data_IF_036849115611
#
_entry.id   IF_036849115611
#
_cell.length_a   1.000
_cell.length_b   1.000
_cell.length_c   1.000
_cell.angle_alpha   90.00
_cell.angle_beta   90.00
_cell.angle_gamma   90.00
#
_symmetry.space_group_name_H-M   'P 1'
#
loop_
_entity.id
_entity.type
_entity.pdbx_description
1 polymer ?
#
# COMPACT_ATOMS: atom_id res chain seq x y z
N UNK A 1 -39.29 0.98 -12.29
CA UNK A 1 -38.39 0.96 -10.73
C UNK A 1 -37.58 1.13 -11.01
N UNK A 2 -37.16 2.26 -10.22
CA UNK A 2 -36.32 2.76 -9.96
C UNK A 2 -34.78 2.21 -9.30
N UNK A 3 -35.49 1.05 -8.58
CA UNK A 3 -34.39 0.57 -7.47
C UNK A 3 -33.81 -0.35 -7.94
N UNK A 4 -33.85 -1.17 -9.28
CA UNK A 4 -33.20 -2.11 -9.69
C UNK A 4 -31.40 -1.11 -10.29
N UNK A 5 -31.65 -0.25 -10.57
CA UNK A 5 -30.62 0.52 -11.06
C UNK A 5 -29.31 0.96 -9.61
N UNK A 6 -30.01 1.35 -8.59
CA UNK A 6 -29.28 1.33 -7.28
C UNK A 6 -29.35 0.09 -7.12
N UNK A 7 -29.21 -1.04 -6.97
CA UNK A 7 -28.97 -2.33 -6.60
C UNK A 7 -27.60 -3.01 -7.17
N UNK A 8 -27.89 -2.42 -8.86
CA UNK A 8 -26.98 -2.38 -9.99
C UNK A 8 -25.19 -1.58 -9.52
N UNK A 9 -25.29 -0.67 -8.65
CA UNK A 9 -24.26 0.12 -8.40
C UNK A 9 -23.40 -0.12 -7.69
N UNK A 10 -22.10 -0.89 -7.70
CA UNK A 10 -20.81 -1.15 -7.15
C UNK A 10 -20.37 -0.21 -6.18
N UNK A 11 -20.51 0.09 -5.07
CA UNK A 11 -20.05 0.87 -4.60
C UNK A 11 -18.94 -0.06 -3.72
N UNK A 12 -17.71 0.91 -3.08
CA UNK A 12 -16.84 -0.24 -2.85
C UNK A 12 -16.08 1.79 -2.13
N UNK A 13 -15.76 1.28 -0.86
CA UNK A 13 -14.90 2.74 0.56
C UNK A 13 -13.39 1.87 0.24
N UNK A 14 -12.51 3.00 -0.04
CA UNK A 14 -11.50 3.27 0.19
C UNK A 14 -10.38 4.03 0.97
N UNK A 15 -9.61 3.94 1.78
CA UNK A 15 -8.91 4.73 2.08
C UNK A 15 -7.16 4.27 1.72
N UNK A 16 -6.21 5.31 1.69
CA UNK A 16 -5.25 4.84 1.37
C UNK A 16 -3.81 6.10 2.00
N UNK A 17 -2.99 5.71 2.23
CA UNK A 17 -1.81 6.60 2.36
C UNK A 17 -0.54 5.93 2.38
N UNK A 18 0.79 7.25 1.68
CA UNK A 18 1.73 6.88 1.93
C UNK A 18 2.38 7.56 3.14
N UNK A 19 3.78 6.85 2.94
CA UNK A 19 4.60 7.28 4.13
C UNK A 19 6.02 6.62 3.62
N UNK A 20 6.95 7.44 4.07
CA UNK A 20 8.57 7.19 3.73
C UNK A 20 9.19 7.19 4.63
N UNK A 21 10.43 6.51 4.44
CA UNK A 21 11.28 6.21 5.70
C UNK A 21 12.40 7.80 5.39
N UNK A 22 12.91 8.50 6.71
CA UNK A 22 13.45 9.20 6.64
C UNK A 22 14.70 9.65 6.20
N UNK A 23 15.39 8.45 6.17
CA UNK A 23 16.84 8.48 6.09
C UNK A 23 17.20 7.34 4.49
N UNK A 24 16.13 7.21 3.80
CA UNK A 24 16.05 6.21 2.54
C UNK A 24 15.73 7.09 1.57
N UNK A 25 16.37 7.51 0.42
CA UNK A 25 16.49 8.19 -0.46
C UNK A 25 15.00 7.47 -1.51
N UNK A 26 14.16 8.77 -1.76
CA UNK A 26 12.75 8.22 -2.76
C UNK A 26 13.12 7.44 -3.97
N UNK A 27 12.51 6.30 -4.04
CA UNK A 27 12.20 5.47 -5.41
C UNK A 27 12.94 5.93 -6.46
N UNK A 28 12.63 7.13 -7.04
CA UNK A 28 12.79 8.01 -8.39
C UNK A 28 14.34 7.97 -8.02
N UNK A 29 14.81 8.32 -6.86
CA UNK A 29 15.90 8.69 -6.87
C UNK A 29 17.28 7.49 -6.96
N UNK A 30 16.74 6.37 -7.02
CA UNK A 30 17.44 5.14 -6.67
C UNK A 30 17.13 4.78 -5.41
N UNK A 31 17.10 3.01 -4.93
CA UNK A 31 17.37 2.78 -3.95
C UNK A 31 17.52 1.64 -3.69
N UNK A 32 18.39 1.21 -3.32
CA UNK A 32 19.43 -0.60 -2.96
C UNK A 32 17.89 -1.40 -2.29
N UNK A 33 19.23 -3.17 -3.00
CA UNK A 33 18.22 -4.10 -2.40
C UNK A 33 17.89 -3.84 -0.68
N UNK A 34 18.86 -3.71 -0.25
CA UNK A 34 19.35 -3.93 1.26
C UNK A 34 18.07 -2.63 1.40
N UNK A 35 17.78 -1.36 1.35
CA UNK A 35 17.13 -0.90 1.94
C UNK A 35 15.69 -0.84 1.17
N UNK A 36 15.24 -2.25 0.42
CA UNK A 36 13.98 -2.33 -0.16
C UNK A 36 13.68 -3.55 1.24
N UNK A 37 15.04 -4.48 1.46
CA UNK A 37 14.61 -5.32 2.48
C UNK A 37 14.37 -4.60 3.60
N UNK A 38 14.68 -3.59 4.32
CA UNK A 38 14.38 -3.05 5.64
C UNK A 38 13.27 -2.60 5.33
N UNK A 39 12.82 -1.82 4.44
CA UNK A 39 11.47 -1.50 3.95
C UNK A 39 10.12 -2.65 3.88
N UNK A 40 10.44 -3.72 3.65
CA UNK A 40 9.59 -5.21 3.83
C UNK A 40 9.64 -5.75 5.35
N UNK A 41 10.87 -5.59 5.77
CA UNK A 41 10.25 -5.95 7.49
C UNK A 41 9.61 -4.80 8.21
N UNK A 42 9.69 -3.35 7.96
CA UNK A 42 8.95 -3.00 8.34
C UNK A 42 7.41 -2.87 8.48
N UNK A 43 7.00 -3.69 6.86
CA UNK A 43 6.13 -3.27 6.78
C UNK A 43 5.52 -4.64 7.47
N UNK A 44 5.91 -5.55 7.08
CA UNK A 44 5.51 -7.01 8.03
C UNK A 44 5.26 -7.04 9.45
N UNK A 45 6.36 -6.03 9.88
CA UNK A 45 6.18 -5.94 11.39
C UNK A 45 4.75 -5.26 11.96
N UNK A 46 4.71 -4.37 11.18
CA UNK A 46 3.34 -3.54 11.05
C UNK A 46 1.90 -4.34 11.31
N UNK A 47 2.23 -5.34 10.21
CA UNK A 47 1.24 -5.98 9.66
C UNK A 47 0.65 -6.54 11.25
N UNK A 48 -0.39 -6.16 12.23
CA UNK A 48 -0.88 -7.18 12.91
C UNK A 48 -2.10 -8.03 12.46
N UNK A 49 -2.36 -8.60 11.30
CA UNK A 49 -3.42 -9.15 10.60
C UNK A 49 -2.41 -10.55 9.86
N UNK A 50 -3.78 -11.52 9.52
CA UNK A 50 -2.70 -12.31 8.92
C UNK A 50 -2.87 -12.02 7.23
N UNK A 51 -1.47 -12.45 6.61
CA UNK A 51 -1.42 -11.83 5.56
C UNK A 51 0.18 -12.15 4.74
N UNK A 52 0.53 -12.19 3.22
CA UNK A 52 1.24 -12.50 2.89
C UNK A 52 2.01 -11.64 2.29
N UNK A 53 3.38 -12.11 2.00
CA UNK A 53 4.45 -11.63 0.82
C UNK A 53 4.48 -11.79 -0.19
N UNK A 54 4.36 -11.16 -1.65
CA UNK A 54 4.87 -11.11 -2.85
C UNK A 54 5.82 -10.23 -3.04
N UNK A 55 6.88 -10.90 -3.87
CA UNK A 55 7.95 -10.19 -4.65
C UNK A 55 7.29 -9.91 -5.87
N UNK A 56 7.65 -8.78 -6.34
CA UNK A 56 7.54 -9.04 -7.76
C UNK A 56 8.52 -9.36 -8.62
N UNK A 57 9.72 -9.67 -8.28
CA UNK A 57 10.78 -10.61 -8.99
C UNK A 57 10.11 -12.24 -9.12
N UNK A 58 9.48 -12.35 -7.90
CA UNK A 58 9.03 -13.67 -7.91
C UNK A 58 7.43 -14.21 -9.36
N UNK A 59 6.71 -12.96 -9.48
CA UNK A 59 6.35 -13.10 -10.66
C UNK A 59 6.24 -13.13 -12.14
N UNK A 60 5.24 -13.76 -12.77
CA UNK A 60 5.17 -13.31 -14.11
C UNK A 60 4.61 -12.34 -14.36
N UNK A 61 4.70 -11.67 -15.69
CA UNK A 61 3.68 -10.71 -16.55
C UNK A 61 2.65 -11.35 -16.09
N UNK A 62 2.05 -11.88 -16.49
CA UNK A 62 0.79 -12.65 -16.25
C UNK A 62 -0.22 -11.96 -15.07
N UNK A 63 0.67 -12.71 -13.94
CA UNK A 63 0.44 -12.56 -12.06
C UNK A 63 0.50 -11.29 -11.94
N UNK A 64 1.53 -10.12 -12.40
CA UNK A 64 1.68 -8.72 -12.25
C UNK A 64 0.68 -7.95 -12.75
N UNK A 65 0.29 -8.81 -14.21
CA UNK A 65 -1.38 -7.78 -14.60
C UNK A 65 -2.43 -8.56 -13.75
N UNK A 66 -2.14 -9.84 -13.82
CA UNK A 66 -3.54 -10.02 -12.76
C UNK A 66 -3.65 -9.55 -11.42
N UNK A 67 -2.68 -8.89 -11.01
CA UNK A 67 -2.88 -7.99 -9.80
C UNK A 67 -3.19 -6.54 -9.90
N UNK A 68 -2.98 -5.66 -11.02
CA UNK A 68 -3.29 -4.04 -11.35
C UNK A 68 -4.69 -4.81 -12.07
N UNK A 69 -5.40 -5.91 -12.27
CA UNK A 69 -6.59 -5.81 -12.59
C UNK A 69 -7.67 -6.00 -11.66
N UNK A 70 -6.99 -6.70 -10.25
CA UNK A 70 -7.91 -6.89 -9.35
C UNK A 70 -7.60 -5.32 -8.71
N UNK A 71 -7.00 -4.58 -8.54
CA UNK A 71 -6.18 -3.32 -7.58
C UNK A 71 -5.64 -3.40 -6.65
N UNK A 72 -5.00 -4.44 -6.54
CA UNK A 72 -3.80 -4.80 -5.68
C UNK A 72 -2.52 -4.00 -5.66
N UNK A 73 -2.23 -3.57 -6.82
CA UNK A 73 -0.96 -3.19 -7.53
C UNK A 73 -1.07 -2.07 -8.44
N UNK A 74 -0.28 -1.07 -8.31
CA UNK A 74 -0.37 -0.05 -9.50
C UNK A 74 0.13 -0.80 -11.00
N UNK A 75 0.04 -0.32 -12.16
CA UNK A 75 0.60 -0.10 -13.19
C UNK A 75 2.73 0.04 -12.82
N UNK A 76 2.55 1.22 -11.84
CA UNK A 76 4.26 1.38 -11.68
C UNK A 76 4.75 0.16 -11.00
N UNK A 77 4.11 -0.28 -10.41
CA UNK A 77 4.62 -1.17 -9.51
C UNK A 77 5.15 -2.36 -10.10
N UNK A 78 4.23 -2.84 -10.93
CA UNK A 78 4.26 -3.89 -12.04
C UNK A 78 5.23 -3.89 -12.90
N UNK A 79 5.70 -2.98 -13.05
CA UNK A 79 7.02 -2.71 -13.79
C UNK A 79 8.44 -3.01 -12.90
N UNK A 80 8.25 -2.78 -11.52
CA UNK A 80 9.56 -2.85 -10.74
C UNK A 80 9.85 -3.82 -10.11
N UNK A 81 11.00 -4.73 -10.65
CA UNK A 81 11.26 -5.82 -9.85
C UNK A 81 11.80 -5.91 -8.45
N UNK A 82 12.38 -4.98 -7.91
CA UNK A 82 12.45 -4.95 -6.67
C UNK A 82 10.95 -3.97 -5.71
N UNK A 83 10.02 -4.37 -6.60
CA UNK A 83 8.86 -4.01 -5.31
C UNK A 83 8.04 -5.27 -4.87
N UNK A 84 7.44 -4.90 -3.95
CA UNK A 84 7.25 -6.20 -2.87
C UNK A 84 5.32 -5.76 -2.82
N UNK A 85 4.68 -6.68 -2.23
CA UNK A 85 3.18 -6.64 -2.45
C UNK A 85 2.96 -6.98 -1.15
N UNK A 86 2.33 -6.51 0.43
CA UNK A 86 1.84 -7.35 1.37
C UNK A 86 0.55 -7.13 1.23
N UNK A 87 -0.41 -8.08 1.35
CA UNK A 87 -1.72 -8.29 1.35
C UNK A 87 -1.87 -9.29 2.29
N UNK A 88 -3.38 -8.73 2.99
CA UNK A 88 -3.80 -9.56 3.94
C UNK A 88 -5.04 -10.22 3.54
N UNK A 89 -5.32 -11.86 3.76
CA UNK A 89 -5.88 -12.89 4.06
C UNK A 89 -7.76 -12.73 3.28
N UNK A 90 -7.66 -11.63 3.40
CA UNK A 90 -9.03 -11.25 3.14
C UNK A 90 -9.40 -10.33 1.83
N UNK A 91 -7.76 -9.67 1.37
CA UNK A 91 -7.68 -9.07 -0.07
C UNK A 91 -7.82 -7.55 0.28
N UNK A 92 -8.69 -7.46 1.73
CA UNK A 92 -8.80 -5.60 2.21
C UNK A 92 -7.71 -5.07 2.06
N UNK A 93 -6.74 -5.31 2.72
CA UNK A 93 -5.71 -4.11 2.93
C UNK A 93 -4.37 -4.71 2.34
N UNK A 94 -4.04 -3.92 1.63
CA UNK A 94 -3.12 -3.87 0.44
C UNK A 94 -2.18 -3.10 0.97
N UNK A 95 -0.90 -2.99 1.30
CA UNK A 95 0.64 -2.48 1.23
C UNK A 95 1.25 -2.97 -0.08
N UNK A 96 1.44 -1.91 -0.84
CA UNK A 96 2.94 -1.86 -2.16
C UNK A 96 4.41 -1.05 -1.12
N UNK A 97 5.34 -2.03 -1.97
CA UNK A 97 6.64 -1.13 -1.11
C UNK A 97 7.37 -1.30 -2.44
N UNK A 98 7.91 0.29 -2.39
CA UNK A 98 9.09 0.86 -3.35
C UNK A 98 8.43 0.83 -4.64
N UNK A 99 6.95 1.78 -4.10
CA UNK A 99 6.48 2.34 -5.42
C UNK A 99 6.86 3.27 -6.29
N UNK A 100 5.83 4.45 -6.11
CA UNK A 100 6.41 6.00 -6.05
C UNK A 100 7.05 6.36 -4.54
N UNK A 101 6.39 5.77 -3.77
CA UNK A 101 6.40 6.71 -2.06
C UNK A 101 7.38 4.81 -1.73
N UNK A 102 8.09 4.84 -0.46
CA UNK A 102 8.64 3.48 -0.11
C UNK A 102 7.46 2.49 0.46
N UNK A 103 6.17 3.28 1.24
CA UNK A 103 5.58 2.26 1.32
C UNK A 103 3.93 3.09 1.39
N UNK A 104 2.96 2.33 0.76
CA UNK A 104 1.51 3.15 0.39
C UNK A 104 0.89 1.69 0.36
N UNK A 105 -0.21 2.03 1.49
CA UNK A 105 -1.05 1.63 2.04
C UNK A 105 -2.63 1.31 1.68
N UNK A 106 -3.38 0.68 0.87
CA UNK A 106 -4.90 1.17 1.00
C UNK A 106 -5.58 0.09 1.95
N UNK A 107 -6.94 0.38 2.28
CA UNK A 107 -7.99 -0.62 2.55
C UNK A 107 -9.00 -0.36 1.45
N UNK A 108 -9.42 -1.35 0.74
CA UNK A 108 -10.90 -1.03 -0.02
C UNK A 108 -11.64 -2.66 0.49
N UNK A 109 -12.89 -1.79 0.93
CA UNK A 109 -14.14 -2.66 1.40
C UNK A 109 -15.64 -2.71 0.11
N UNK A 110 -15.90 -3.36 0.25
CA UNK A 110 -17.35 -3.17 -0.57
C UNK A 110 -18.56 -2.58 0.40
N UNK A 111 -19.29 -2.01 -0.23
CA UNK A 111 -20.29 -1.06 0.79
C UNK A 111 -19.56 -0.07 1.15
N UNK A 112 -20.50 0.65 2.40
CA UNK A 112 -20.16 1.73 2.56
C UNK A 112 -19.47 1.49 4.03
N UNK A 113 -18.26 1.52 3.93
CA UNK A 113 -17.60 1.33 5.25
C UNK A 113 -15.75 2.38 5.17
N UNK A 114 -16.48 3.58 4.99
CA UNK A 114 -15.37 4.32 4.86
C UNK A 114 -14.44 4.33 6.04
N UNK A 115 -14.90 4.25 7.07
CA UNK A 115 -14.97 4.30 8.36
C UNK A 115 -14.18 3.35 9.26
N UNK A 116 -14.14 1.56 8.32
CA UNK A 116 -14.00 0.33 8.53
C UNK A 116 -12.24 0.55 8.27
N UNK A 117 -12.25 1.23 6.96
CA UNK A 117 -11.18 1.36 5.84
C UNK A 117 -10.09 2.31 6.78
N UNK A 118 -11.07 3.47 7.85
CA UNK A 118 -10.05 4.35 7.67
C UNK A 118 -9.34 3.91 9.20
N UNK A 119 -10.22 3.42 10.20
CA UNK A 119 -9.71 2.48 11.15
C UNK A 119 -8.28 1.11 11.25
N UNK A 120 -8.20 0.89 10.12
CA UNK A 120 -7.57 -0.21 9.71
C UNK A 120 -6.24 0.23 9.31
N UNK A 121 -6.72 1.52 7.92
CA UNK A 121 -5.02 1.61 7.96
C UNK A 121 -4.62 2.87 8.67
N UNK A 122 -5.07 3.36 9.89
CA UNK A 122 -5.07 4.33 11.07
C UNK A 122 -3.99 4.07 11.95
N UNK A 123 -4.70 1.99 11.89
CA UNK A 123 -3.79 1.66 12.82
C UNK A 123 -2.88 0.65 12.44
N UNK A 124 -2.70 0.43 10.88
CA UNK A 124 -1.36 0.11 9.82
C UNK A 124 -0.75 1.58 9.99
N UNK A 125 -0.67 2.40 10.19
CA UNK A 125 0.06 3.57 10.66
C UNK A 125 0.67 3.77 11.61
N UNK A 126 -0.05 3.68 12.76
CA UNK A 126 0.30 3.99 13.60
C UNK A 126 1.45 2.76 14.35
N UNK A 127 1.14 1.34 13.75
CA UNK A 127 1.92 0.09 13.97
C UNK A 127 3.63 0.65 13.20
N UNK A 128 3.26 1.32 11.96
CA UNK A 128 4.45 1.46 11.51
C UNK A 128 5.17 2.32 11.68
N UNK A 129 5.04 3.47 12.34
CA UNK A 129 5.47 4.17 13.06
C UNK A 129 6.46 3.92 14.25
N UNK A 130 5.65 2.55 14.75
CA UNK A 130 6.60 2.16 15.99
C UNK A 130 8.17 1.44 15.46
N UNK A 131 7.77 0.86 13.87
CA UNK A 131 9.04 0.03 14.05
C UNK A 131 9.71 0.91 12.61
N UNK A 132 9.36 2.32 12.11
CA UNK A 132 10.38 2.92 10.73
C UNK A 132 10.15 4.17 11.75
N UNK A 133 11.31 4.70 10.98
CA UNK A 133 11.71 6.25 11.13
C UNK A 133 11.25 6.68 9.79
N UNK A 134 9.73 7.45 10.11
CA UNK A 134 8.89 8.26 8.86
C UNK A 134 9.45 9.88 8.66
N UNK A 135 9.66 10.09 7.38
CA UNK A 135 9.81 11.56 6.92
C UNK A 135 8.97 12.19 7.31
N UNK A 136 8.86 12.88 8.08
CA UNK A 136 7.82 14.00 8.90
C UNK A 136 8.51 15.22 8.94
N UNK A 137 7.45 16.24 8.42
CA UNK A 137 8.07 17.75 8.54
C UNK A 137 7.78 18.71 9.53
N UNK A 138 7.45 19.37 10.28
CA UNK A 138 6.19 19.97 11.46
C UNK A 138 5.66 20.95 10.56
N UNK A 139 6.41 21.66 9.67
CA UNK A 139 5.27 22.74 8.75
C UNK A 139 4.98 21.96 7.59
N UNK A 140 5.40 20.72 6.33
CA UNK A 140 4.46 20.32 5.57
C UNK A 140 3.91 18.99 6.00
N UNK A 141 3.94 18.33 7.50
CA UNK A 141 3.47 17.05 7.17
C UNK A 141 4.52 15.64 7.18
N UNK A 142 3.76 14.59 6.25
CA UNK A 142 4.48 13.61 5.94
C UNK A 142 4.95 13.67 4.42
N UNK A 143 6.03 13.75 4.17
CA UNK A 143 6.81 13.50 3.07
C UNK A 143 6.37 12.55 2.23
N UNK A 144 6.26 13.14 0.84
CA UNK A 144 5.68 11.98 -0.01
C UNK A 144 6.21 12.26 -1.32
N UNK A 145 7.08 11.82 -2.46
CA UNK A 145 7.29 11.74 -3.51
C UNK A 145 6.26 12.82 -4.10
N UNK A 146 5.32 12.68 -4.48
CA UNK A 146 4.42 13.64 -4.85
C UNK A 146 3.23 14.38 -4.09
N UNK A 147 3.56 15.95 -4.50
CA UNK A 147 3.15 16.87 -3.44
C UNK A 147 1.96 16.77 -3.64
N UNK A 148 1.04 16.53 -4.37
CA UNK A 148 -0.55 17.07 -4.19
C UNK A 148 -1.28 15.72 -2.71
#
# INVERSE_FOLDING_TARGET
MTNDNTKNVVVSSRVRLARNAAKIPFPQKGITVEEVAYLVKCADKAADFEHQLVFMSDLRDVDRQALVERHLISPDLAKKDLGALLISDDDSIAVMINEEDHIRAQCIKNGFRLQECYNAIDRYDDNLSKVMDVAYDSEFGYLTACLT
#
